data_IF_111649481451
#
_entry.id   IF_111649481451
#
_cell.length_a   1.000
_cell.length_b   1.000
_cell.length_c   1.000
_cell.angle_alpha   90.00
_cell.angle_beta   90.00
_cell.angle_gamma   90.00
#
_symmetry.space_group_name_H-M   'P 1'
#
loop_
_entity.id
_entity.type
_entity.pdbx_description
1 polymer ?
#
# COMPACT_ATOMS: atom_id res chain seq x y z
N UNK A 1 -37.07 4.26 31.00
CA UNK A 1 -36.87 3.23 30.25
C UNK A 1 -35.38 3.58 29.64
N UNK A 2 -34.47 2.90 30.20
CA UNK A 2 -33.33 3.10 30.03
C UNK A 2 -32.69 2.75 28.48
N UNK A 3 -31.56 3.20 28.41
CA UNK A 3 -31.35 3.06 26.64
C UNK A 3 -30.64 1.32 26.72
N UNK A 4 -30.24 0.73 27.73
CA UNK A 4 -30.28 -1.26 28.42
C UNK A 4 -31.33 -1.31 27.93
N UNK A 5 -32.31 -1.18 28.39
CA UNK A 5 -34.11 -1.76 28.02
C UNK A 5 -34.18 -1.65 26.38
N UNK A 6 -34.12 -0.21 25.80
CA UNK A 6 -34.45 -0.37 24.67
C UNK A 6 -33.35 -1.37 23.76
N UNK A 7 -31.95 -1.00 23.81
CA UNK A 7 -31.08 -1.88 23.12
C UNK A 7 -31.48 -3.58 23.37
N UNK A 8 -31.74 -3.67 24.50
CA UNK A 8 -32.21 -5.52 24.54
C UNK A 8 -33.61 -5.51 24.15
N UNK A 9 -34.92 -4.51 23.91
CA UNK A 9 -35.77 -5.03 23.57
C UNK A 9 -35.74 -5.14 21.51
N UNK A 10 -34.98 -3.88 21.01
CA UNK A 10 -34.90 -3.57 19.79
C UNK A 10 -33.91 -4.39 19.09
N UNK A 11 -32.87 -4.94 20.01
CA UNK A 11 -31.49 -5.31 18.72
C UNK A 11 -31.08 -7.14 19.56
N UNK A 12 -31.41 -6.75 21.18
CA UNK A 12 -30.71 -8.06 21.10
C UNK A 12 -31.88 -9.23 21.46
N UNK A 13 -33.02 -9.05 22.42
CA UNK A 13 -33.66 -9.62 21.66
C UNK A 13 -34.81 -10.22 20.39
N UNK A 14 -34.52 -11.39 20.72
CA UNK A 14 -35.18 -11.87 19.36
C UNK A 14 -36.74 -11.54 18.61
N UNK A 15 -37.45 -11.31 17.68
CA UNK A 15 -38.35 -10.80 17.14
C UNK A 15 -39.45 -11.96 17.00
N UNK A 16 -39.73 -12.71 18.48
CA UNK A 16 -40.53 -13.52 18.34
C UNK A 16 -41.45 -12.90 19.72
N UNK A 17 -42.51 -12.55 19.46
CA UNK A 17 -43.77 -12.88 20.87
C UNK A 17 -42.93 -13.60 22.05
N UNK A 18 -42.53 -13.19 23.04
CA UNK A 18 -42.04 -14.04 24.61
C UNK A 18 -40.76 -14.36 24.25
N UNK A 19 -39.89 -13.80 23.21
CA UNK A 19 -38.43 -14.88 22.63
C UNK A 19 -37.41 -14.16 23.68
N UNK A 20 -36.19 -14.92 23.89
CA UNK A 20 -35.68 -14.18 24.65
C UNK A 20 -34.25 -13.51 24.40
N UNK A 21 -33.25 -13.43 24.92
CA UNK A 21 -32.24 -12.32 25.10
C UNK A 21 -30.64 -13.24 24.03
N UNK A 22 -30.54 -13.13 22.62
CA UNK A 22 -29.52 -14.27 21.87
C UNK A 22 -28.29 -14.07 22.91
N UNK A 23 -28.00 -15.54 23.06
CA UNK A 23 -26.43 -15.65 24.24
C UNK A 23 -25.51 -16.14 22.83
N UNK A 24 -24.99 -14.95 22.49
CA UNK A 24 -23.28 -15.01 21.61
C UNK A 24 -22.77 -16.02 21.76
N UNK A 25 -22.66 -16.06 23.07
CA UNK A 25 -20.93 -17.20 23.74
C UNK A 25 -21.70 -18.26 23.37
N UNK A 26 -22.82 -18.97 24.09
CA UNK A 26 -23.82 -20.46 23.79
C UNK A 26 -23.48 -20.49 22.28
N UNK A 27 -23.62 -19.59 21.28
CA UNK A 27 -24.29 -19.40 20.10
C UNK A 27 -22.83 -19.90 19.31
N UNK A 28 -21.34 -19.04 19.77
CA UNK A 28 -20.39 -19.73 19.26
C UNK A 28 -19.43 -20.98 19.73
N UNK A 29 -19.75 -21.01 21.09
CA UNK A 29 -19.49 -22.59 21.17
C UNK A 29 -20.16 -23.73 20.61
N UNK A 30 -21.68 -23.21 20.17
CA UNK A 30 -22.14 -24.28 19.25
C UNK A 30 -21.91 -24.61 17.97
N UNK A 31 -21.59 -23.60 17.63
CA UNK A 31 -21.15 -23.35 16.20
C UNK A 31 -20.43 -21.93 15.87
N UNK A 32 -19.05 -22.30 15.97
CA UNK A 32 -17.88 -21.64 15.89
C UNK A 32 -17.36 -21.24 14.59
N UNK A 33 -18.24 -21.83 13.61
CA UNK A 33 -18.21 -21.84 12.14
C UNK A 33 -19.44 -21.12 11.48
N UNK A 34 -19.17 -20.42 10.43
CA UNK A 34 -20.13 -19.73 9.75
C UNK A 34 -21.37 -20.59 9.06
N UNK A 35 -22.47 -19.71 9.24
CA UNK A 35 -23.95 -20.86 9.06
C UNK A 35 -25.40 -19.53 9.56
N UNK A 36 -25.89 -20.18 9.10
CA UNK A 36 -27.49 -19.51 8.56
C UNK A 36 -27.88 -18.72 10.32
N UNK A 37 -27.38 -19.01 10.98
CA UNK A 37 -27.39 -18.03 12.26
C UNK A 37 -26.72 -16.89 12.31
N UNK A 38 -25.46 -17.41 11.65
CA UNK A 38 -24.48 -16.08 11.49
C UNK A 38 -24.90 -15.14 10.36
N UNK A 39 -25.16 -15.98 9.17
CA UNK A 39 -25.62 -15.25 8.35
C UNK A 39 -27.04 -14.32 8.58
N UNK A 40 -27.86 -14.50 9.40
CA UNK A 40 -28.70 -13.66 9.86
C UNK A 40 -28.80 -12.57 10.40
N UNK A 41 -27.77 -12.25 11.22
CA UNK A 41 -26.43 -11.41 11.79
C UNK A 41 -26.00 -10.17 10.82
N UNK A 42 -26.12 -10.50 9.51
CA UNK A 42 -25.70 -9.58 8.72
C UNK A 42 -26.53 -8.75 7.83
N UNK A 43 -26.48 -7.30 8.11
CA UNK A 43 -27.09 -6.53 7.15
C UNK A 43 -26.92 -6.66 5.65
N UNK A 44 -27.99 -7.23 4.59
CA UNK A 44 -28.02 -7.69 3.01
C UNK A 44 -27.63 -5.90 2.98
N UNK A 45 -26.22 -5.25 2.26
CA UNK A 45 -26.05 -4.24 2.14
C UNK A 45 -26.61 -4.53 0.72
N UNK A 46 -26.63 -4.82 -0.25
CA UNK A 46 -27.50 -5.08 -1.33
C UNK A 46 -28.75 -4.12 -1.21
N UNK A 47 -29.93 -4.54 -0.35
CA UNK A 47 -31.16 -3.95 -0.13
C UNK A 47 -30.87 -2.27 0.09
N UNK A 48 -29.63 -1.71 0.12
CA UNK A 48 -29.71 -0.58 0.97
C UNK A 48 -29.45 0.14 -0.33
N UNK A 49 -30.34 1.46 -0.66
CA UNK A 49 -30.32 1.86 -1.87
C UNK A 49 -30.63 3.69 -1.67
N UNK A 50 -30.20 4.11 -0.33
CA UNK A 50 -29.91 5.71 -0.17
C UNK A 50 -28.15 5.55 0.89
N UNK A 51 -28.03 6.69 0.22
CA UNK A 51 -26.75 6.87 0.70
C UNK A 51 -26.19 6.71 2.82
N UNK A 52 -25.47 6.29 2.64
CA UNK A 52 -25.09 6.08 4.44
C UNK A 52 -24.28 6.30 5.05
N UNK A 53 -24.21 6.90 5.88
CA UNK A 53 -22.73 7.16 6.55
C UNK A 53 -22.80 6.23 7.86
N UNK A 54 -21.78 5.03 7.64
CA UNK A 54 -21.86 3.47 8.57
C UNK A 54 -20.53 4.12 9.77
N UNK A 55 -20.49 4.65 10.93
CA UNK A 55 -19.68 5.14 12.13
C UNK A 55 -20.09 3.94 13.22
N UNK A 56 -18.63 3.59 13.91
CA UNK A 56 -18.43 2.65 14.27
C UNK A 56 -18.52 3.09 15.46
N UNK A 57 -19.08 2.45 16.81
CA UNK A 57 -19.51 2.66 18.43
C UNK A 57 -18.18 2.30 18.92
N UNK A 58 -17.94 3.17 19.90
CA UNK A 58 -16.44 2.51 20.49
C UNK A 58 -17.69 1.84 22.29
N UNK A 59 -19.01 2.45 22.39
CA UNK A 59 -19.65 2.37 23.71
C UNK A 59 -20.48 1.06 23.55
N UNK A 60 -20.71 0.46 21.82
CA UNK A 60 -21.38 -0.32 21.99
C UNK A 60 -20.70 -1.64 21.42
N UNK A 61 -20.39 -3.11 22.67
CA UNK A 61 -19.58 -3.93 22.35
C UNK A 61 -20.27 -5.15 21.69
N UNK A 62 -21.04 -4.31 20.29
CA UNK A 62 -21.74 -5.34 18.73
C UNK A 62 -20.89 -5.69 18.42
N UNK A 63 -19.67 -5.40 18.03
CA UNK A 63 -18.63 -5.91 16.69
C UNK A 63 -18.25 -7.49 16.31
N UNK A 64 -19.28 -8.01 15.80
CA UNK A 64 -19.03 -9.16 15.73
C UNK A 64 -18.43 -9.53 14.45
N UNK A 65 -17.66 -8.74 13.54
CA UNK A 65 -16.80 -8.77 12.59
C UNK A 65 -15.34 -8.01 12.53
N UNK A 66 -14.28 -8.21 12.68
CA UNK A 66 -13.24 -7.99 12.84
C UNK A 66 -13.20 -6.40 12.17
N UNK A 67 -12.47 -5.36 12.96
CA UNK A 67 -13.20 -3.79 12.42
C UNK A 67 -12.83 -3.51 11.22
N UNK A 68 -11.66 -4.18 10.34
CA UNK A 68 -11.01 -3.81 9.42
C UNK A 68 -11.33 -5.27 8.62
N UNK A 69 -11.69 -4.61 7.52
CA UNK A 69 -11.42 -6.26 6.32
C UNK A 69 -10.52 -5.77 4.97
N UNK A 70 -9.38 -6.49 4.87
CA UNK A 70 -8.19 -6.29 4.14
C UNK A 70 -8.37 -7.44 2.33
N UNK A 71 -8.30 -6.41 1.41
CA UNK A 71 -8.06 -7.21 0.13
C UNK A 71 -6.31 -7.58 -0.06
N UNK A 72 -6.11 -8.67 -0.93
CA UNK A 72 -4.79 -8.59 -0.84
C UNK A 72 -4.94 -9.10 -2.66
N UNK A 73 -4.42 -7.87 -2.90
CA UNK A 73 -4.18 -8.21 -4.78
C UNK A 73 -3.36 -9.10 -4.55
N UNK A 74 -3.19 -10.32 -5.60
CA UNK A 74 -2.41 -11.39 -5.91
C UNK A 74 -1.47 -11.23 -7.21
N UNK A 75 -1.95 -9.87 -7.90
CA UNK A 75 -1.25 -9.52 -9.55
C UNK A 75 -1.28 -10.61 -10.30
N UNK A 76 -1.41 -10.11 -11.68
CA UNK A 76 -1.53 -11.36 -13.08
C UNK A 76 -2.89 -11.67 -13.15
N UNK A 77 -3.01 -12.50 -14.02
CA UNK A 77 -5.09 -12.94 -14.13
C UNK A 77 -5.45 -13.94 -13.01
N UNK A 78 -5.29 -13.08 -12.23
CA UNK A 78 -5.86 -13.64 -10.22
C UNK A 78 -6.81 -12.17 -9.84
N UNK A 79 -7.67 -13.32 -9.36
CA UNK A 79 -8.80 -12.54 -8.74
C UNK A 79 -7.99 -12.09 -7.34
N UNK A 80 -8.38 -11.39 -6.41
CA UNK A 80 -7.68 -10.75 -5.00
C UNK A 80 -8.17 -11.31 -4.28
N UNK A 81 -8.03 -12.12 -3.03
CA UNK A 81 -8.63 -12.33 -1.64
C UNK A 81 -8.94 -11.26 -1.00
N UNK A 82 -10.09 -11.58 -0.88
CA UNK A 82 -11.17 -10.98 0.00
C UNK A 82 -11.43 -11.15 1.47
N UNK A 83 -12.26 -10.46 2.41
CA UNK A 83 -12.22 -10.54 3.29
C UNK A 83 -11.29 -11.16 4.71
N UNK A 84 -10.08 -10.60 4.21
CA UNK A 84 -8.83 -10.78 5.64
C UNK A 84 -9.48 -10.25 6.34
N UNK A 85 -9.64 -10.42 7.61
CA UNK A 85 -10.42 -9.73 8.82
C UNK A 85 -9.11 -9.71 9.90
N UNK A 86 -8.73 -8.08 10.01
CA UNK A 86 -7.83 -7.49 10.98
C UNK A 86 -8.84 -6.87 12.21
N UNK A 87 -8.05 -7.06 13.47
CA UNK A 87 -8.03 -6.16 14.63
C UNK A 87 -8.32 -5.02 14.63
N UNK A 88 -7.57 -3.83 13.71
CA UNK A 88 -7.33 -2.66 13.29
C UNK A 88 -6.20 -2.16 11.87
N UNK A 89 -6.54 -1.01 12.11
CA UNK A 89 -5.32 -0.55 10.55
C UNK A 89 -4.86 0.67 11.41
N UNK A 90 -3.01 0.58 11.31
CA UNK A 90 -2.27 -0.51 10.66
C UNK A 90 -2.39 -1.95 11.21
N UNK A 91 -2.02 -3.03 10.70
CA UNK A 91 -2.45 -4.09 11.48
C UNK A 91 -1.65 -5.11 12.20
N UNK A 92 -2.45 -5.09 13.33
CA UNK A 92 -1.81 -4.94 14.91
C UNK A 92 -0.93 -6.18 14.72
N UNK A 93 0.52 -5.97 15.60
CA UNK A 93 1.46 -7.24 15.08
C UNK A 93 2.45 -7.06 13.69
N UNK A 94 2.33 -6.53 12.59
CA UNK A 94 2.79 -6.51 11.87
C UNK A 94 4.45 -6.24 11.69
N UNK A 95 5.07 -7.25 11.20
CA UNK A 95 6.38 -7.11 11.30
C UNK A 95 6.97 -6.53 10.55
N UNK A 96 7.18 -4.87 10.74
CA UNK A 96 7.80 -4.31 9.85
C UNK A 96 10.10 -4.39 9.42
N UNK A 97 9.63 -5.03 8.49
CA UNK A 97 11.35 -5.55 8.30
C UNK A 97 12.10 -4.54 7.10
N UNK A 98 13.25 -4.02 7.63
CA UNK A 98 14.27 -3.39 7.15
C UNK A 98 14.64 -4.09 5.91
N UNK A 99 14.71 -3.89 4.60
CA UNK A 99 15.26 -4.07 3.48
C UNK A 99 16.36 -3.61 3.07
N UNK A 100 17.87 -3.37 3.20
CA UNK A 100 18.61 -2.31 2.45
C UNK A 100 19.07 -2.73 0.87
N UNK A 101 19.42 -1.24 0.44
CA UNK A 101 19.45 -1.50 -1.05
C UNK A 101 20.84 -1.63 -1.27
N UNK A 102 21.45 -2.71 -2.22
CA UNK A 102 22.18 -2.80 -2.87
C UNK A 102 22.64 -2.78 -4.26
N UNK A 103 23.76 -3.02 -4.89
CA UNK A 103 23.85 -3.15 -5.97
C UNK A 103 23.51 -4.10 -6.92
N UNK A 104 23.24 -5.53 -5.89
CA UNK A 104 22.35 -7.10 -6.11
C UNK A 104 21.05 -6.83 -5.89
N UNK A 105 20.62 -5.99 -5.53
CA UNK A 105 18.88 -5.50 -5.28
C UNK A 105 18.74 -4.60 -3.83
N UNK A 106 17.11 -5.70 -2.93
CA UNK A 106 17.45 -5.57 -1.47
C UNK A 106 18.37 -6.79 -0.80
N UNK A 107 18.32 -6.47 0.39
CA UNK A 107 19.17 -7.09 1.39
C UNK A 107 18.86 -6.82 2.71
N UNK A 108 18.87 -8.25 3.49
CA UNK A 108 18.35 -8.18 4.66
C UNK A 108 18.95 -7.26 5.85
N UNK A 109 20.62 -7.26 5.42
CA UNK A 109 21.46 -6.77 6.13
C UNK A 109 22.28 -5.91 5.24
N UNK A 110 22.75 -4.52 5.76
CA UNK A 110 23.06 -3.83 4.80
C UNK A 110 24.35 -3.91 4.52
N UNK A 111 24.86 -3.29 3.59
CA UNK A 111 25.71 -2.88 2.87
C UNK A 111 27.29 -2.89 3.36
N UNK A 112 28.69 -3.34 3.09
CA UNK A 112 29.99 -3.24 4.14
C UNK A 112 30.40 -2.61 3.51
N UNK A 113 30.17 -1.66 1.94
CA UNK A 113 31.08 -1.14 1.68
C UNK A 113 29.76 0.35 1.10
N UNK A 114 30.61 1.30 0.67
CA UNK A 114 29.46 2.69 -0.12
C UNK A 114 29.52 2.08 -1.24
N UNK A 115 29.00 2.44 -1.80
CA UNK A 115 28.28 2.22 -3.68
C UNK A 115 27.24 3.61 -3.69
N UNK A 116 27.23 4.27 -4.84
CA UNK A 116 26.14 5.11 -5.88
C UNK A 116 25.47 4.07 -6.54
N UNK A 117 24.17 4.23 -7.17
CA UNK A 117 23.26 3.99 -8.00
C UNK A 117 22.81 5.25 -8.39
N UNK A 118 22.99 5.62 -9.70
CA UNK A 118 22.15 6.30 -10.54
C UNK A 118 21.53 6.30 -11.56
N UNK A 119 20.31 7.08 -12.04
CA UNK A 119 19.27 7.29 -13.12
C UNK A 119 19.37 8.70 -13.67
N UNK A 120 18.52 9.04 -15.05
CA UNK A 120 18.40 9.96 -15.36
C UNK A 120 17.77 10.38 -14.56
N UNK A 121 17.19 11.63 -14.32
CA UNK A 121 15.95 12.34 -13.37
C UNK A 121 14.95 12.67 -14.40
N UNK A 122 15.24 13.19 -15.69
CA UNK A 122 14.72 13.82 -16.76
C UNK A 122 14.00 12.53 -17.69
N UNK A 123 14.30 11.46 -17.59
CA UNK A 123 13.90 10.17 -18.32
C UNK A 123 12.66 9.84 -17.83
N UNK A 124 11.76 8.94 -18.45
CA UNK A 124 10.85 8.92 -18.11
C UNK A 124 11.19 6.95 -18.10
N UNK A 125 12.13 6.69 -18.54
CA UNK A 125 12.24 4.49 -18.80
C UNK A 125 14.26 4.67 -17.84
N UNK A 126 14.16 5.96 -17.23
CA UNK A 126 15.42 5.74 -16.62
C UNK A 126 15.05 5.52 -15.10
N UNK A 127 15.38 4.27 -14.77
CA UNK A 127 15.26 3.89 -13.01
C UNK A 127 16.09 3.29 -12.54
N UNK A 128 16.69 3.22 -11.38
CA UNK A 128 16.91 2.70 -10.40
C UNK A 128 16.37 1.72 -9.94
N UNK A 129 16.61 0.17 -10.39
CA UNK A 129 15.25 -1.00 -9.83
C UNK A 129 16.54 -1.82 -8.79
N UNK A 130 15.97 -2.22 -7.52
CA UNK A 130 15.98 -2.95 -6.74
C UNK A 130 15.09 -4.17 -6.42
N UNK A 131 15.57 -5.20 -6.48
CA UNK A 131 14.31 -6.45 -6.30
C UNK A 131 14.95 -7.02 -4.72
N UNK A 132 13.73 -8.20 -4.31
CA UNK A 132 13.45 -8.79 -2.99
C UNK A 132 12.66 -10.27 -4.04
N UNK A 133 13.44 -11.51 -3.93
CA UNK A 133 12.60 -12.62 -4.17
C UNK A 133 12.00 -13.47 -2.94
N UNK A 134 10.73 -13.25 -2.91
CA UNK A 134 10.35 -14.02 -1.71
C UNK A 134 10.23 -15.46 -1.58
N UNK A 135 11.39 -15.83 -0.26
CA UNK A 135 11.72 -17.71 -0.36
C UNK A 135 10.58 -18.62 -0.20
N UNK A 136 9.57 -17.85 0.33
CA UNK A 136 7.88 -18.94 0.77
C UNK A 136 6.56 -17.79 0.06
N UNK A 137 5.87 -18.43 0.32
CA UNK A 137 4.52 -17.22 0.17
C UNK A 137 4.65 -16.46 1.44
N UNK A 138 4.29 -15.13 0.91
CA UNK A 138 4.21 -13.89 1.99
C UNK A 138 3.36 -12.94 2.02
N UNK A 139 3.11 -12.24 2.58
CA UNK A 139 1.98 -11.29 2.68
C UNK A 139 2.48 -9.78 3.23
N UNK A 140 2.34 -8.96 2.18
CA UNK A 140 2.59 -7.51 3.18
C UNK A 140 1.28 -7.07 3.06
N UNK A 141 1.44 -6.58 4.22
CA UNK A 141 -0.26 -5.59 4.32
C UNK A 141 0.05 -4.47 5.17
N UNK A 142 -0.64 -3.40 4.79
CA UNK A 142 -0.21 -2.64 5.99
C UNK A 142 0.91 -0.67 4.77
N UNK A 143 1.77 -0.18 5.68
CA UNK A 143 2.83 0.93 5.58
C UNK A 143 3.63 0.58 4.80
N UNK A 144 4.03 0.86 4.01
CA UNK A 144 5.14 0.70 3.51
C UNK A 144 6.36 1.86 3.63
N UNK A 145 7.37 2.04 3.65
CA UNK A 145 8.56 3.20 4.04
C UNK A 145 9.34 2.90 2.92
N UNK A 146 10.37 4.07 2.58
CA UNK A 146 11.44 3.79 2.36
C UNK A 146 12.49 5.12 3.02
N UNK A 147 13.81 4.62 3.03
CA UNK A 147 14.47 5.37 3.57
C UNK A 147 15.99 6.11 2.85
N UNK A 148 15.77 6.48 2.12
CA UNK A 148 16.55 6.63 0.86
C UNK A 148 17.84 8.12 1.21
N UNK A 149 19.39 8.00 1.25
CA UNK A 149 20.39 8.83 0.93
C UNK A 149 20.26 9.63 -0.73
N UNK A 150 20.13 10.70 -0.72
CA UNK A 150 19.81 11.26 -2.37
C UNK A 150 20.79 12.17 -2.74
N UNK A 151 21.00 12.60 -3.62
CA UNK A 151 21.79 13.36 -4.23
C UNK A 151 21.79 14.51 -5.36
N UNK A 152 21.94 15.23 -5.90
CA UNK A 152 21.72 15.71 -7.52
C UNK A 152 22.54 16.60 -7.21
N UNK A 153 23.75 16.77 -8.46
CA UNK A 153 24.99 17.76 -8.60
C UNK A 153 24.33 18.91 -9.63
N UNK A 154 22.87 18.56 -10.87
CA UNK A 154 22.52 19.94 -11.63
C UNK A 154 21.59 20.93 -11.07
N UNK A 155 21.49 20.59 -9.93
CA UNK A 155 20.06 21.05 -9.17
C UNK A 155 19.83 21.29 -7.07
N UNK A 156 19.29 22.74 -6.97
CA UNK A 156 19.15 22.90 -5.76
C UNK A 156 18.11 22.22 -4.80
N UNK A 157 17.67 21.44 -6.07
CA UNK A 157 15.99 20.38 -5.16
C UNK A 157 16.21 19.05 -6.31
N UNK A 158 15.18 18.30 -5.90
CA UNK A 158 15.22 16.96 -6.45
C UNK A 158 13.56 16.01 -5.99
N UNK A 159 12.93 16.11 -7.38
CA UNK A 159 11.51 15.45 -7.15
C UNK A 159 12.07 13.63 -7.02
N UNK A 160 12.23 12.80 -5.74
CA UNK A 160 11.84 11.57 -6.07
C UNK A 160 10.67 10.33 -6.33
N UNK A 161 10.29 9.34 -7.07
CA UNK A 161 9.72 8.54 -7.60
C UNK A 161 9.78 7.32 -6.47
N UNK A 162 8.85 7.00 -6.22
CA UNK A 162 9.27 4.97 -5.56
C UNK A 162 8.01 4.57 -6.31
N UNK A 163 8.09 3.49 -6.95
CA UNK A 163 6.82 2.33 -7.02
C UNK A 163 7.68 1.17 -7.02
N UNK A 164 6.48 0.46 -6.28
CA UNK A 164 6.56 -1.03 -5.53
C UNK A 164 6.00 -1.77 -6.67
N UNK A 165 6.83 -2.45 -7.20
CA UNK A 165 6.14 -3.52 -8.79
C UNK A 165 6.02 -5.04 -8.16
N UNK A 166 5.55 -5.69 -8.70
CA UNK A 166 4.93 -7.24 -9.08
C UNK A 166 5.62 -7.92 -9.99
N UNK A 167 6.64 -8.83 -9.68
CA UNK A 167 7.12 -9.89 -11.21
C UNK A 167 7.01 -11.09 -10.69
N UNK A 168 6.46 -11.92 -11.41
CA UNK A 168 5.81 -13.21 -11.48
C UNK A 168 7.39 -14.05 -11.04
N UNK A 169 7.43 -15.44 -11.01
CA UNK A 169 8.45 -16.34 -10.47
C UNK A 169 9.75 -16.07 -12.64
N UNK A 170 9.37 -15.70 -13.10
CA UNK A 170 9.93 -15.50 -14.70
C UNK A 170 10.28 -14.34 -14.85
N UNK A 171 10.16 -13.30 -14.03
CA UNK A 171 10.61 -12.22 -13.72
C UNK A 171 9.47 -11.25 -14.37
N UNK A 172 8.53 -11.31 -14.98
CA UNK A 172 8.09 -10.67 -15.96
C UNK A 172 7.06 -9.68 -14.86
N UNK A 173 6.78 -8.39 -14.93
CA UNK A 173 6.11 -7.41 -14.51
C UNK A 173 4.44 -7.82 -14.26
N UNK A 174 3.96 -7.33 -13.66
CA UNK A 174 2.66 -7.73 -13.54
C UNK A 174 1.56 -6.46 -13.08
N UNK A 175 0.42 -6.61 -13.41
CA UNK A 175 -0.11 -5.19 -12.98
C UNK A 175 -1.32 -6.50 -12.52
N UNK A 176 -2.02 -5.72 -11.40
CA UNK A 176 -3.47 -6.10 -11.15
C UNK A 176 -4.96 -5.53 -11.45
N UNK A 177 -5.77 -6.30 -11.84
CA UNK A 177 -7.25 -5.64 -12.38
C UNK A 177 -7.91 -4.94 -11.39
N UNK A 178 -8.00 -4.04 -11.41
CA UNK A 178 -9.07 -2.82 -10.83
C UNK A 178 -11.00 -3.28 -10.60
N UNK A 179 -10.90 -4.63 -11.41
CA UNK A 179 -12.63 -5.21 -11.27
C UNK A 179 -12.62 -6.35 -11.18
N UNK A 180 -13.83 -7.11 -11.33
CA UNK A 180 -14.05 -8.80 -11.57
C UNK A 180 -13.18 -9.00 -12.69
N UNK A 181 -12.77 -10.21 -13.03
CA UNK A 181 -12.69 -10.64 -14.32
C UNK A 181 -13.62 -11.19 -14.80
N UNK A 182 -14.74 -11.41 -14.32
CA UNK A 182 -15.98 -11.74 -14.82
C UNK A 182 -16.56 -10.59 -15.70
N UNK A 183 -16.20 -8.92 -15.82
CA UNK A 183 -16.57 -7.88 -16.19
C UNK A 183 -15.80 -7.31 -17.10
N UNK A 184 -14.67 -8.18 -17.89
CA UNK A 184 -13.69 -7.80 -18.50
C UNK A 184 -14.51 -8.59 -20.04
N UNK A 185 -14.49 -7.81 -21.03
CA UNK A 185 -14.68 -7.91 -22.40
C UNK A 185 -14.64 -9.49 -22.74
N UNK A 186 -15.22 -9.93 -23.81
CA UNK A 186 -15.40 -11.52 -23.92
C UNK A 186 -14.42 -12.07 -24.65
N UNK A 187 -13.58 -10.84 -25.39
CA UNK A 187 -12.74 -10.92 -26.52
C UNK A 187 -10.83 -10.50 -25.70
N UNK A 188 -11.07 -10.08 -24.66
CA UNK A 188 -9.64 -9.73 -23.64
C UNK A 188 -10.05 -10.77 -22.58
N UNK A 189 -8.51 -12.12 -23.10
CA UNK A 189 -8.44 -12.99 -22.54
C UNK A 189 -7.47 -13.11 -21.09
N UNK A 190 -6.71 -12.19 -21.23
CA UNK A 190 -5.64 -11.96 -19.92
C UNK A 190 -5.39 -10.26 -19.98
N UNK A 191 -4.85 -10.11 -18.60
CA UNK A 191 -4.05 -8.15 -18.30
C UNK A 191 -3.56 -8.04 -19.38
N UNK A 192 -2.65 -8.96 -19.82
CA UNK A 192 -1.75 -8.41 -21.40
C UNK A 192 -2.14 -8.29 -22.25
N UNK A 193 -3.39 -8.73 -22.59
CA UNK A 193 -4.19 -8.58 -23.93
C UNK A 193 -5.10 -7.30 -23.79
N UNK A 194 -5.18 -6.39 -22.86
CA UNK A 194 -5.43 -5.27 -22.58
C UNK A 194 -4.85 -4.44 -23.78
N UNK A 195 -5.27 -3.83 -25.13
CA UNK A 195 -4.57 -2.60 -25.49
C UNK A 195 -3.98 -1.80 -25.20
N UNK A 196 -2.80 -1.22 -25.28
CA UNK A 196 -2.18 -0.30 -24.73
C UNK A 196 -2.99 1.05 -24.29
N UNK A 197 -3.56 1.63 -25.20
CA UNK A 197 -4.42 2.48 -25.34
C UNK A 197 -5.84 2.47 -24.63
N UNK A 198 -5.94 1.50 -24.33
CA UNK A 198 -6.91 0.97 -22.99
C UNK A 198 -6.52 0.35 -21.56
N UNK A 199 -5.38 0.55 -21.31
CA UNK A 199 -4.95 0.80 -20.16
C UNK A 199 -4.45 1.95 -19.49
N UNK A 200 -5.29 1.96 -18.14
CA UNK A 200 -5.80 3.11 -17.48
C UNK A 200 -5.90 2.80 -15.87
N UNK A 201 -5.69 3.97 -15.37
CA UNK A 201 -5.46 3.50 -13.45
C UNK A 201 -6.99 3.15 -13.20
N UNK A 202 -8.06 3.41 -13.74
CA UNK A 202 -9.33 2.89 -13.23
C UNK A 202 -9.60 1.12 -13.64
N UNK A 203 -8.27 0.83 -14.63
CA UNK A 203 -8.52 -0.74 -14.79
C UNK A 203 -7.38 -1.23 -14.81
N UNK A 204 -6.20 -0.94 -14.16
CA UNK A 204 -5.36 -1.42 -13.60
C UNK A 204 -4.79 -0.66 -12.65
N UNK A 205 -3.67 -1.52 -12.09
CA UNK A 205 -3.07 -1.46 -11.13
C UNK A 205 -1.11 -1.78 -10.92
N UNK A 206 -0.51 -0.97 -11.21
CA UNK A 206 0.61 -1.40 -11.38
C UNK A 206 1.48 -1.87 -9.84
N UNK A 207 0.75 -1.16 -8.88
CA UNK A 207 1.70 -0.85 -7.62
C UNK A 207 1.51 0.10 -6.64
N UNK A 208 2.03 0.09 -5.69
CA UNK A 208 2.19 1.06 -4.50
C UNK A 208 3.41 1.75 -4.72
N UNK A 209 2.69 3.42 -4.52
CA UNK A 209 3.88 4.49 -4.95
C UNK A 209 4.19 5.23 -3.89
N UNK A 210 5.16 6.38 -3.99
CA UNK A 210 5.28 7.25 -3.21
C UNK A 210 5.94 8.33 -3.64
N UNK A 211 6.06 9.59 -3.07
CA UNK A 211 6.85 10.73 -3.85
C UNK A 211 7.41 11.52 -2.66
N UNK A 212 8.64 12.31 -2.75
CA UNK A 212 9.06 13.10 -2.14
C UNK A 212 10.09 14.11 -2.85
N UNK A 213 9.41 15.45 -2.46
CA UNK A 213 10.35 16.26 -2.84
C UNK A 213 11.42 17.16 -1.81
N UNK A 214 13.33 16.78 -2.28
CA UNK A 214 13.84 17.04 -1.06
C UNK A 214 14.03 18.50 -0.30
N UNK A 215 13.35 19.34 -1.27
CA UNK A 215 13.47 20.66 -0.47
C UNK A 215 12.05 20.45 0.74
N UNK A 216 11.25 19.55 0.77
CA UNK A 216 10.17 19.63 1.50
C UNK A 216 10.54 17.91 2.09
N UNK A 217 11.58 17.92 2.35
CA UNK A 217 11.91 16.19 3.41
C UNK A 217 11.91 16.74 5.23
N UNK A 218 11.89 17.78 5.27
CA UNK A 218 11.37 18.15 7.09
C UNK A 218 11.18 17.02 7.61
N UNK A 219 11.15 16.65 8.39
CA UNK A 219 10.05 15.30 9.57
C UNK A 219 10.23 15.83 10.66
N UNK A 220 9.43 15.54 10.98
CA UNK A 220 8.85 15.74 12.85
C UNK A 220 8.00 14.80 13.44
N UNK A 221 9.56 13.33 13.59
CA UNK A 221 8.69 12.36 14.18
C UNK A 221 7.67 12.15 15.22
N UNK A 222 7.37 13.35 15.97
CA UNK A 222 6.24 13.42 17.33
C UNK A 222 4.85 13.48 16.47
N UNK A 223 4.88 14.21 15.40
CA UNK A 223 3.65 14.58 14.27
C UNK A 223 3.33 13.33 13.70
N UNK A 224 3.83 12.11 13.59
CA UNK A 224 3.65 11.26 12.65
C UNK A 224 2.74 10.11 13.36
N UNK A 225 1.91 9.95 13.06
CA UNK A 225 0.38 8.40 13.50
C UNK A 225 0.92 7.38 13.60
N UNK A 226 1.82 7.36 12.64
CA UNK A 226 2.54 5.89 13.19
C UNK A 226 4.51 5.93 12.25
N UNK A 227 5.28 5.52 12.91
CA UNK A 227 6.43 5.05 12.67
C UNK A 227 7.30 4.91 11.33
N UNK A 228 6.09 4.13 10.32
CA UNK A 228 5.80 3.92 8.67
C UNK A 228 5.61 5.24 8.19
N UNK A 229 4.59 6.79 8.78
CA UNK A 229 3.86 7.36 7.93
C UNK A 229 4.57 8.63 8.38
N UNK A 230 5.79 9.15 8.26
CA UNK A 230 6.70 10.10 8.59
C UNK A 230 5.32 11.36 8.29
N UNK A 231 5.45 12.28 9.31
CA UNK A 231 4.96 14.06 9.13
C UNK A 231 5.53 15.02 8.61
N UNK A 232 5.56 15.20 7.19
CA UNK A 232 6.17 16.23 6.63
C UNK A 232 5.67 17.33 6.55
N UNK A 233 5.75 18.88 7.27
CA UNK A 233 4.84 19.44 7.43
C UNK A 233 4.46 20.61 6.25
N UNK A 234 5.39 20.55 5.09
CA UNK A 234 5.58 21.04 3.80
C UNK A 234 5.59 22.92 3.73
N UNK A 235 5.55 23.28 5.22
CA UNK A 235 5.38 24.64 5.29
C UNK A 235 6.81 25.42 4.86
N UNK A 236 7.63 25.09 4.29
CA UNK A 236 8.87 25.48 4.24
C UNK A 236 9.46 24.57 3.16
N UNK A 237 10.09 25.51 1.99
CA UNK A 237 10.87 24.97 0.99
C UNK A 237 12.55 24.79 1.39
N UNK A 238 13.10 24.30 2.31
CA UNK A 238 14.56 23.74 2.60
C UNK A 238 15.69 23.51 1.63
N UNK A 239 15.66 24.18 0.46
CA UNK A 239 16.88 24.01 -0.92
C UNK A 239 18.12 22.96 -0.34
N UNK A 240 18.11 22.42 -1.30
CA UNK A 240 19.42 21.80 -0.99
C UNK A 240 20.58 22.15 -1.90
N UNK A 241 22.27 21.84 -1.58
CA UNK A 241 23.17 22.31 -2.08
C UNK A 241 23.71 21.33 -3.32
N UNK A 242 23.48 21.27 -4.56
CA UNK A 242 24.05 20.94 -5.56
C UNK A 242 25.22 19.87 -4.98
N UNK A 243 25.54 18.69 -5.09
CA UNK A 243 25.83 17.42 -4.73
C UNK A 243 25.66 16.91 -3.08
N UNK A 244 25.19 18.05 -2.08
CA UNK A 244 24.57 17.27 -0.87
C UNK A 244 23.74 16.29 -0.68
N UNK A 245 24.25 15.09 -0.01
CA UNK A 245 23.67 13.46 0.15
C UNK A 245 22.39 14.39 1.66
N UNK A 246 21.27 14.24 1.03
CA UNK A 246 19.91 14.40 2.02
C UNK A 246 19.54 13.17 2.29
N UNK A 247 19.10 12.94 3.54
CA UNK A 247 17.82 11.97 3.86
C UNK A 247 17.02 11.74 3.65
N UNK A 248 16.05 11.08 2.49
CA UNK A 248 14.72 11.33 2.54
C UNK A 248 13.74 9.75 3.16
N UNK A 249 12.92 10.55 3.97
CA UNK A 249 11.58 9.54 4.72
C UNK A 249 10.45 9.45 3.57
N UNK A 250 10.38 8.34 2.51
CA UNK A 250 9.60 8.41 1.77
C UNK A 250 8.07 7.47 2.53
N UNK A 251 7.14 8.39 2.10
CA UNK A 251 5.74 7.56 2.69
C UNK A 251 5.76 7.17 1.28
N UNK A 252 5.22 5.39 1.22
CA UNK A 252 4.59 4.85 -0.03
C UNK A 252 3.32 4.29 0.26
N UNK A 253 2.01 4.19 -0.67
CA UNK A 253 1.08 4.39 -0.65
C UNK A 253 0.60 2.57 0.16
N UNK A 254 -0.53 2.43 1.30
CA UNK A 254 -0.42 1.61 1.57
C UNK A 254 -0.67 0.37 0.60
N UNK A 255 0.01 -0.96 1.29
CA UNK A 255 -0.27 -1.80 -0.05
C UNK A 255 -1.04 -3.32 0.37
N UNK A 256 -1.79 -4.22 0.24
CA UNK A 256 -1.99 -5.74 0.34
C UNK A 256 -2.26 -6.30 -0.75
N UNK A 257 -1.06 -7.01 -0.80
CA UNK A 257 -0.06 -7.86 -1.99
C UNK A 257 0.20 -9.11 -1.16
N UNK A 258 -0.23 -10.23 -2.19
CA UNK A 258 0.26 -11.57 -1.73
C UNK A 258 1.56 -11.90 -2.54
N UNK A 259 2.57 -12.65 -2.32
CA UNK A 259 3.44 -13.03 -3.00
C UNK A 259 4.03 -14.54 -2.93
N UNK A 260 3.81 -15.42 -3.74
CA UNK A 260 4.15 -17.02 -3.71
C UNK A 260 5.62 -17.03 -3.55
N UNK A 261 5.84 -18.09 -3.34
CA UNK A 261 7.51 -18.12 -3.15
C UNK A 261 7.90 -17.95 -4.76
N UNK A 262 9.29 -17.54 -4.90
CA UNK A 262 9.77 -17.42 -6.04
C UNK A 262 9.38 -15.98 -7.01
N UNK A 263 8.20 -15.47 -6.33
CA UNK A 263 7.87 -14.35 -6.87
C UNK A 263 8.58 -13.19 -6.33
N UNK A 264 8.32 -11.78 -6.86
CA UNK A 264 9.67 -10.43 -6.36
C UNK A 264 9.24 -9.69 -6.40
N UNK A 265 9.05 -8.63 -5.13
CA UNK A 265 8.94 -7.17 -5.24
C UNK A 265 10.73 -6.78 -5.87
N UNK A 266 9.85 -5.40 -6.69
CA UNK A 266 10.69 -4.37 -7.43
C UNK A 266 10.58 -3.10 -7.10
N UNK A 267 11.28 -2.68 -6.40
CA UNK A 267 11.21 -1.10 -5.81
C UNK A 267 11.94 -0.54 -6.68
N UNK A 268 11.17 0.14 -7.98
CA UNK A 268 11.94 1.23 -8.92
C UNK A 268 11.73 2.51 -8.54
N UNK A 269 13.14 3.08 -8.52
CA UNK A 269 12.55 5.10 -8.04
C UNK A 269 13.57 5.56 -9.56
N UNK A 270 12.76 6.52 -9.32
CA UNK A 270 12.85 7.36 -10.94
C UNK A 270 12.11 8.91 -10.48
N UNK A 271 12.85 9.78 -11.14
CA UNK A 271 12.71 10.83 -11.62
C UNK A 271 11.59 12.01 -11.98
N UNK A 272 10.17 10.70 -12.72
CA UNK A 272 9.02 10.94 -13.47
C UNK A 272 7.78 9.99 -12.19
N UNK A 273 6.87 10.52 -12.56
CA UNK A 273 5.60 10.37 -12.12
C UNK A 273 5.22 8.73 -12.67
N UNK A 274 5.39 7.34 -11.54
CA UNK A 274 5.29 5.79 -12.18
C UNK A 274 4.04 5.22 -12.66
N UNK A 275 3.45 6.62 -12.58
CA UNK A 275 1.51 5.61 -12.98
C UNK A 275 1.17 5.51 -14.52
N UNK A 276 0.03 5.05 -14.84
CA UNK A 276 -0.27 5.17 -15.99
C UNK A 276 -0.31 6.21 -17.29
N UNK A 277 0.09 6.22 -18.32
CA UNK A 277 0.38 7.66 -18.90
C UNK A 277 -0.58 8.89 -19.08
N UNK A 278 -1.91 8.37 -18.84
CA UNK A 278 -2.66 9.22 -18.97
C UNK A 278 -2.47 10.11 -17.79
N UNK A 279 -2.43 10.03 -17.01
CA UNK A 279 -1.95 11.51 -15.52
C UNK A 279 -0.68 11.96 -16.37
N UNK A 280 -0.02 11.48 -17.40
CA UNK A 280 0.28 13.04 -18.39
C UNK A 280 -0.59 13.61 -19.13
N UNK A 281 -1.35 13.32 -19.24
CA UNK A 281 -2.62 13.93 -20.48
C UNK A 281 -3.33 14.93 -20.02
N UNK A 282 -3.57 14.67 -18.27
CA UNK A 282 -4.39 15.52 -17.00
C UNK A 282 -3.90 16.18 -16.58
N UNK A 283 -2.10 16.37 -16.26
CA UNK A 283 -1.73 17.16 -15.39
C UNK A 283 -1.33 18.43 -16.60
N UNK A 284 -1.35 19.71 -15.46
CA UNK A 284 -0.57 20.61 -16.36
C UNK A 284 0.82 20.66 -16.54
N UNK A 285 1.62 20.98 -17.42
CA UNK A 285 2.96 21.48 -17.27
C UNK A 285 3.42 21.80 -16.02
N UNK A 286 4.31 20.86 -15.43
CA UNK A 286 5.18 21.52 -14.32
C UNK A 286 6.11 23.13 -14.56
N UNK A 287 6.22 23.87 -13.90
CA UNK A 287 6.80 25.34 -13.98
C UNK A 287 8.55 24.57 -14.03
N UNK A 288 9.06 25.30 -14.92
CA UNK A 288 10.46 24.74 -14.84
C UNK A 288 11.77 24.78 -13.94
N UNK A 289 11.53 25.09 -13.15
CA UNK A 289 12.26 25.21 -11.86
C UNK A 289 11.76 24.45 -10.67
N UNK A 290 10.68 23.77 -11.08
CA UNK A 290 9.79 22.14 -10.03
C UNK A 290 10.30 21.11 -10.91
N UNK A 291 10.73 21.15 -12.18
CA UNK A 291 11.49 20.04 -13.11
C UNK A 291 12.65 19.60 -12.42
N UNK A 292 13.17 18.38 -12.29
CA UNK A 292 14.14 17.43 -12.42
C UNK A 292 15.21 17.75 -13.36
N UNK A 293 15.93 18.13 -12.83
CA UNK A 293 17.54 17.87 -13.45
C UNK A 293 18.40 17.23 -13.42
N UNK A 294 19.07 16.20 -15.10
CA UNK A 294 20.24 15.71 -14.52
C UNK A 294 20.12 14.64 -13.79
N UNK A 295 21.25 13.74 -13.45
CA UNK A 295 21.21 12.96 -12.62
C UNK A 295 21.15 12.65 -11.41
N UNK A 296 19.94 12.02 -10.49
CA UNK A 296 19.75 11.48 -9.38
C UNK A 296 20.63 10.31 -8.58
N UNK A 297 21.17 10.30 -7.40
CA UNK A 297 22.31 9.58 -7.18
C UNK A 297 21.46 9.24 -6.30
N UNK A 298 21.40 7.54 -5.83
CA UNK A 298 21.14 7.10 -4.80
C UNK A 298 22.28 6.38 -3.82
N UNK A 299 22.89 6.74 -2.64
CA UNK A 299 23.87 6.13 -1.67
C UNK A 299 23.69 4.71 -1.18
N UNK A 300 24.28 4.46 -0.95
CA UNK A 300 24.37 2.89 -0.04
C UNK A 300 25.74 2.69 0.42
N UNK A 301 25.33 1.99 1.65
CA UNK A 301 26.55 1.82 2.47
C UNK A 301 26.57 1.79 4.01
N UNK A 302 27.28 1.47 4.69
CA UNK A 302 27.43 1.75 5.97
C UNK A 302 27.28 2.97 6.65
N UNK A 303 27.44 4.42 5.52
CA UNK A 303 27.48 5.74 6.18
C UNK A 303 25.95 6.34 5.73
N UNK A 304 25.45 5.67 4.72
CA UNK A 304 24.23 6.16 3.97
C UNK A 304 23.07 4.49 3.77
N UNK A 305 22.73 4.12 4.77
CA UNK A 305 22.01 2.99 4.62
C UNK A 305 20.56 3.25 4.38
N UNK A 306 20.89 3.18 2.96
CA UNK A 306 19.20 3.53 2.73
C UNK A 306 18.80 1.88 2.05
N UNK A 307 17.37 2.39 2.49
CA UNK A 307 16.47 0.92 2.77
C UNK A 307 15.28 1.14 2.86
N UNK A 308 14.35 -0.26 2.20
CA UNK A 308 12.81 0.02 2.33
C UNK A 308 12.27 -1.20 3.50
N UNK A 309 11.46 0.05 3.80
CA UNK A 309 10.73 -1.17 5.06
C UNK A 309 9.16 -1.60 4.75
N UNK A 310 9.33 -2.77 5.06
CA UNK A 310 8.37 -3.61 4.24
C UNK A 310 7.17 -4.17 5.04
N UNK A 311 6.02 -4.23 5.30
CA UNK A 311 5.01 -4.48 6.35
C UNK A 311 4.72 -6.08 6.28
N UNK A 312 5.06 -6.94 6.94
CA UNK A 312 5.06 -8.36 6.95
C UNK A 312 4.10 -8.75 7.70
N UNK A 313 2.68 -9.31 7.37
CA UNK A 313 1.77 -9.74 8.21
C UNK A 313 1.34 -11.40 7.97
N UNK A 314 0.40 -12.16 8.64
CA UNK A 314 0.26 -13.62 8.36
C UNK A 314 -0.49 -13.55 7.11
N UNK A 315 -0.32 -15.04 6.56
CA UNK A 315 -1.14 -15.19 5.82
C UNK A 315 -2.76 -15.30 6.34
#
# INVERSE_FOLDING_TARGET
MSNFDLITHYIIKTNNPGGGIEDFAEMYRRSPVFNAYWEDKRANISKIQVPVFISGSDFSSIHTMGSVRWLALQFGDREAINDNAFADFPIPGTDYRDFFLSQDGLKEQAATADAVVSYDSTSTTSIAEFSYTFPQRSRLSGLPKAVLYMSCKDQNDMNTYIILRKRDKNSKLLFHLCFPFAAVPTGIKSIDKIPEKDRQSLNLHPGSFGVLRASHRRFIPEKSIHPQFPFHPHEIEEKIEPGEVVKLEIVIWSMGVDFDEGETISMQVGGSFPGIAEYSAFSKTLPEEEKNKGEHRIHIGPSTPSKIILPFVPL
#
